data_IF_045008012938
#
_entry.id   IF_045008012938
#
_cell.length_a   1.000
_cell.length_b   1.000
_cell.length_c   1.000
_cell.angle_alpha   90.00
_cell.angle_beta   90.00
_cell.angle_gamma   90.00
#
_symmetry.space_group_name_H-M   'P 1'
#
loop_
_entity.id
_entity.type
_entity.pdbx_description
1 polymer ?
#
# COMPACT_ATOMS: atom_id res chain seq x y z
N UNK A 1 -13.12 13.91 6.13
CA UNK A 1 -12.65 14.53 6.89
C UNK A 1 -11.05 14.08 6.81
N UNK A 2 -9.93 14.89 6.82
CA UNK A 2 -9.16 15.37 6.12
C UNK A 2 -8.15 15.01 8.10
N UNK A 3 -8.30 13.69 8.73
CA UNK A 3 -7.10 13.96 9.65
C UNK A 3 -5.86 14.50 9.22
N UNK A 4 -5.05 15.15 10.16
CA UNK A 4 -4.01 15.83 9.61
C UNK A 4 -3.07 14.91 10.41
N UNK A 5 -2.37 14.76 9.57
CA UNK A 5 -0.96 13.51 10.03
C UNK A 5 -0.23 13.79 11.17
N UNK A 6 -0.38 14.89 11.62
CA UNK A 6 -0.17 15.27 13.23
C UNK A 6 -0.64 14.45 14.32
N UNK A 7 -2.19 14.62 13.79
CA UNK A 7 -3.06 13.73 14.90
C UNK A 7 -3.14 12.38 15.16
N UNK A 8 -2.10 11.87 14.34
CA UNK A 8 -2.11 10.02 14.24
C UNK A 8 -0.77 10.06 14.77
N UNK A 9 0.32 10.66 15.02
CA UNK A 9 1.30 10.48 16.13
C UNK A 9 0.76 10.95 17.72
N UNK A 10 0.19 11.65 17.85
CA UNK A 10 -0.51 11.87 19.28
C UNK A 10 -1.10 10.71 19.85
N UNK A 11 -1.92 9.90 18.98
CA UNK A 11 -2.38 8.16 18.94
C UNK A 11 -1.70 7.29 19.10
N UNK A 12 -0.68 7.62 18.60
CA UNK A 12 0.24 6.25 19.25
C UNK A 12 0.73 5.80 17.81
N UNK A 13 0.88 6.17 16.85
CA UNK A 13 1.47 5.55 15.59
C UNK A 13 2.49 6.22 15.41
N UNK A 14 3.53 5.40 15.56
CA UNK A 14 5.05 5.52 15.29
C UNK A 14 5.57 5.78 13.87
N UNK A 15 4.52 5.23 12.87
CA UNK A 15 4.67 6.13 11.53
C UNK A 15 3.47 5.92 11.02
N UNK A 16 3.74 6.94 9.71
CA UNK A 16 2.85 7.23 8.33
C UNK A 16 2.65 6.75 7.75
N UNK A 17 2.07 6.97 6.63
CA UNK A 17 2.38 7.05 5.41
C UNK A 17 1.57 7.99 3.93
N UNK A 18 2.26 8.71 3.95
CA UNK A 18 1.51 10.21 2.73
C UNK A 18 2.33 9.29 1.18
N UNK A 19 1.28 10.01 0.51
CA UNK A 19 1.78 10.16 -0.96
C UNK A 19 2.46 11.37 -1.57
N UNK A 20 3.95 10.73 -2.05
CA UNK A 20 4.52 12.23 -2.61
C UNK A 20 3.46 13.19 -3.51
N UNK A 21 4.66 14.18 -3.95
CA UNK A 21 3.94 14.56 -5.65
C UNK A 21 3.73 14.02 -6.57
N UNK A 22 4.05 12.67 -6.78
CA UNK A 22 3.53 11.52 -7.89
C UNK A 22 3.75 10.15 -7.35
N UNK A 23 3.37 9.30 -8.39
CA UNK A 23 3.70 8.15 -8.06
C UNK A 23 3.58 6.96 -7.32
N UNK A 24 2.53 8.03 -7.00
CA UNK A 24 1.79 6.83 -5.42
C UNK A 24 0.15 6.85 -6.37
N UNK A 25 -0.17 5.31 -5.42
CA UNK A 25 -1.93 4.79 -6.00
C UNK A 25 -2.56 5.14 -5.15
N UNK A 26 -2.55 6.44 -4.98
CA UNK A 26 -3.46 7.41 -4.61
C UNK A 26 -3.60 8.79 -5.16
N UNK A 27 -3.84 8.95 -6.33
CA UNK A 27 -3.60 10.15 -7.12
C UNK A 27 -4.06 11.40 -6.83
N UNK A 28 -5.00 11.27 -5.77
CA UNK A 28 -5.83 12.61 -5.14
C UNK A 28 -4.91 12.80 -3.87
N UNK A 29 -4.00 12.17 -3.29
CA UNK A 29 -3.08 11.72 -2.00
C UNK A 29 -1.81 12.79 -1.87
N UNK A 30 -1.33 13.08 -2.95
CA UNK A 30 0.13 13.20 -2.72
C UNK A 30 -0.17 15.10 -1.94
N UNK A 31 1.31 15.06 -1.33
CA UNK A 31 1.55 16.27 -0.64
C UNK A 31 3.16 16.66 -1.49
N UNK A 32 3.02 18.23 -1.63
CA UNK A 32 4.30 18.95 -2.35
C UNK A 32 5.61 18.61 -0.79
N UNK A 33 6.89 18.58 -1.69
CA UNK A 33 8.16 18.55 -0.97
C UNK A 33 8.13 19.19 0.23
N UNK A 34 7.25 20.69 0.21
CA UNK A 34 7.82 21.41 1.38
C UNK A 34 6.68 20.98 2.51
N UNK A 35 5.73 20.60 2.48
CA UNK A 35 4.68 19.72 3.00
C UNK A 35 5.53 18.58 3.94
N UNK A 36 6.07 18.11 3.07
CA UNK A 36 6.86 16.15 3.41
C UNK A 36 7.88 17.02 4.16
N UNK A 37 8.91 17.87 4.24
CA UNK A 37 10.04 18.06 5.07
C UNK A 37 9.24 19.07 6.28
N UNK A 38 8.37 20.01 6.19
CA UNK A 38 7.72 20.07 7.50
C UNK A 38 6.91 18.91 8.13
N UNK A 39 6.49 17.76 7.68
CA UNK A 39 5.96 16.62 8.11
C UNK A 39 7.26 15.68 9.07
N UNK A 40 8.50 15.53 8.13
CA UNK A 40 9.46 14.80 9.23
C UNK A 40 10.02 15.60 9.77
N UNK A 41 10.04 17.49 10.05
CA UNK A 41 10.84 17.89 11.06
C UNK A 41 9.79 17.65 11.92
N UNK A 42 8.70 17.51 12.19
CA UNK A 42 7.45 17.63 12.90
C UNK A 42 7.35 15.83 13.88
N UNK A 43 7.22 14.95 12.84
CA UNK A 43 7.76 13.76 12.95
C UNK A 43 8.70 13.07 14.48
N UNK A 44 10.05 13.96 13.58
CA UNK A 44 11.21 13.80 14.76
C UNK A 44 10.88 14.13 16.11
N UNK A 45 9.59 15.11 16.19
CA UNK A 45 9.87 15.46 17.97
C UNK A 45 9.12 14.21 18.59
N UNK A 46 8.40 13.12 18.02
CA UNK A 46 7.76 12.43 18.51
C UNK A 46 8.37 10.92 18.40
N UNK A 47 9.35 11.09 17.55
CA UNK A 47 10.17 9.49 17.26
C UNK A 47 9.88 9.01 15.71
N UNK A 48 8.87 9.93 15.59
CA UNK A 48 7.90 8.66 14.26
C UNK A 48 8.28 8.83 13.36
N UNK A 49 8.97 8.79 12.54
CA UNK A 49 8.68 7.54 11.06
C UNK A 49 7.67 7.95 9.89
N UNK A 50 8.43 9.08 8.95
CA UNK A 50 7.53 9.37 7.12
C UNK A 50 7.72 8.27 6.46
N UNK A 51 6.95 7.46 5.74
CA UNK A 51 7.11 6.88 4.82
C UNK A 51 6.40 7.48 3.61
N UNK A 52 7.13 7.41 2.41
CA UNK A 52 6.44 7.84 1.05
C UNK A 52 6.09 6.73 0.02
N UNK A 53 4.85 6.31 -0.44
CA UNK A 53 4.02 5.91 -1.03
C UNK A 53 4.82 5.82 -2.54
N UNK A 54 5.68 5.02 -3.29
CA UNK A 54 5.91 5.36 -5.20
C UNK A 54 6.12 3.90 -4.99
N UNK A 55 4.60 3.57 -5.30
CA UNK A 55 4.17 2.34 -5.42
C UNK A 55 2.77 2.02 -6.98
N UNK A 56 3.51 2.84 -7.88
CA UNK A 56 2.71 2.49 -9.03
C UNK A 56 3.19 2.17 -10.36
N UNK A 57 3.77 0.95 -11.24
CA UNK A 57 4.22 0.60 -12.16
C UNK A 57 4.54 2.18 -13.37
N UNK A 58 6.10 2.24 -13.52
CA UNK A 58 6.63 3.56 -14.49
C UNK A 58 6.58 2.58 -15.79
N UNK A 59 6.53 4.20 -16.45
CA UNK A 59 6.60 3.67 -18.11
C UNK A 59 8.87 3.95 -17.72
N UNK A 60 8.95 3.60 -19.01
CA UNK A 60 10.48 4.12 -19.09
C UNK A 60 10.74 5.84 -19.38
N UNK A 61 9.73 6.76 -19.74
CA UNK A 61 9.75 7.91 -19.63
C UNK A 61 9.50 8.78 -18.04
N UNK A 62 9.21 7.98 -17.33
CA UNK A 62 9.19 8.49 -15.86
C UNK A 62 9.99 7.82 -14.68
N UNK A 63 10.85 7.08 -15.20
CA UNK A 63 12.42 6.13 -14.68
C UNK A 63 12.93 7.25 -13.68
N UNK A 64 13.24 8.35 -14.93
CA UNK A 64 14.59 9.25 -14.48
C UNK A 64 13.64 10.44 -12.90
N UNK A 65 12.27 10.71 -14.25
CA UNK A 65 11.48 11.57 -12.89
C UNK A 65 11.22 11.05 -11.61
N UNK A 66 11.21 9.83 -11.85
CA UNK A 66 11.25 8.73 -10.25
C UNK A 66 12.92 9.19 -9.56
N UNK A 67 13.36 8.84 -10.26
CA UNK A 67 14.91 8.96 -9.85
C UNK A 67 15.16 9.96 -8.72
N UNK A 68 15.03 11.37 -9.62
CA UNK A 68 14.51 12.64 -9.10
C UNK A 68 14.27 13.14 -8.11
N UNK A 69 12.81 12.27 -7.71
CA UNK A 69 12.13 12.78 -6.57
C UNK A 69 12.47 11.94 -5.87
N UNK A 70 13.08 10.44 -5.66
CA UNK A 70 13.73 9.50 -5.01
C UNK A 70 14.67 10.67 -4.24
N UNK A 71 15.54 11.27 -4.86
CA UNK A 71 16.90 11.98 -4.63
C UNK A 71 16.09 13.41 -3.70
N UNK A 72 14.89 13.94 -3.85
CA UNK A 72 14.54 15.12 -3.27
C UNK A 72 13.98 14.25 -2.14
N UNK A 73 13.48 13.41 -2.00
CA UNK A 73 12.35 12.89 -0.81
C UNK A 73 13.74 12.53 0.17
N UNK A 74 14.78 12.03 -0.34
CA UNK A 74 16.05 11.75 0.67
C UNK A 74 16.28 12.64 1.23
N UNK A 75 16.56 13.93 0.57
CA UNK A 75 17.51 15.27 1.27
C UNK A 75 15.97 15.58 2.10
N UNK A 76 14.72 15.95 1.97
CA UNK A 76 14.06 16.00 3.04
C UNK A 76 13.70 15.44 4.50
N UNK A 77 14.54 13.78 4.43
CA UNK A 77 15.36 13.18 5.79
C UNK A 77 13.72 12.19 5.71
N UNK A 78 13.04 11.92 4.82
CA UNK A 78 11.76 10.47 4.95
C UNK A 78 12.92 9.19 5.03
N UNK A 79 12.19 8.55 6.35
CA UNK A 79 12.46 7.57 6.40
C UNK A 79 12.42 6.14 5.66
N UNK A 80 11.63 6.09 4.56
CA UNK A 80 11.24 4.79 3.60
C UNK A 80 10.57 5.15 2.61
N UNK A 81 10.72 4.45 1.36
CA UNK A 81 9.71 4.28 0.40
C UNK A 81 9.16 3.30 0.19
N UNK A 82 7.59 3.24 0.19
CA UNK A 82 6.62 1.92 -0.28
C UNK A 82 7.12 1.61 -1.58
N UNK A 83 7.65 0.72 -2.28
CA UNK A 83 7.86 0.60 -3.31
C UNK A 83 6.85 -0.35 -4.38
N UNK A 84 6.46 -0.39 -5.53
CA UNK A 84 5.76 -1.44 -6.62
C UNK A 84 6.55 -1.80 -7.51
N UNK A 85 7.08 -1.13 -8.28
CA UNK A 85 7.82 -1.27 -9.39
C UNK A 85 9.66 -1.48 -8.87
N UNK A 86 10.21 -2.84 -9.48
CA UNK A 86 11.23 -3.58 -8.91
C UNK A 86 12.56 -2.97 -10.46
N UNK A 87 11.92 -1.71 -10.96
CA UNK A 87 12.93 -1.06 -11.63
C UNK A 87 13.52 0.13 -10.85
N UNK A 88 12.88 0.48 -9.81
CA UNK A 88 13.79 1.49 -8.67
C UNK A 88 15.06 0.78 -7.89
N UNK A 89 15.01 -0.38 -8.10
CA UNK A 89 16.05 -0.95 -7.67
C UNK A 89 17.43 -1.05 -8.46
N UNK A 90 17.26 -1.07 -9.66
CA UNK A 90 17.99 -0.95 -10.50
C UNK A 90 18.56 0.67 -10.74
N UNK A 91 17.60 2.19 -10.32
CA UNK A 91 18.48 2.66 -10.37
C UNK A 91 19.68 3.77 -9.34
N UNK A 92 19.74 5.09 -9.99
CA UNK A 92 21.09 5.24 -8.92
C UNK A 92 20.35 6.43 -7.92
N UNK A 93 19.41 5.51 -6.92
CA UNK A 93 19.12 6.42 -5.80
C UNK A 93 19.98 6.25 -4.03
N UNK A 94 19.86 7.34 -3.35
CA UNK A 94 20.37 6.91 -2.08
C UNK A 94 20.44 6.09 -1.24
N UNK A 95 20.42 5.71 -0.28
CA UNK A 95 20.07 4.61 0.87
C UNK A 95 18.82 4.47 1.52
N UNK A 96 18.09 4.24 0.92
CA UNK A 96 17.01 4.28 1.16
C UNK A 96 16.45 3.12 2.34
N UNK A 97 15.67 3.12 3.20
CA UNK A 97 14.89 1.90 3.89
C UNK A 97 13.51 1.53 2.06
N UNK A 98 13.43 0.01 1.63
CA UNK A 98 12.41 0.40 0.93
C UNK A 98 11.73 -1.34 1.63
N UNK A 99 10.40 -0.65 1.41
CA UNK A 99 9.60 -1.53 1.64
C UNK A 99 8.67 -1.76 0.75
N UNK A 100 7.91 -3.16 0.48
CA UNK A 100 7.62 -4.03 -0.67
C UNK A 100 6.06 -3.55 -0.35
N UNK A 101 5.81 -3.02 -1.39
CA UNK A 101 3.94 -2.33 -1.17
C UNK A 101 2.88 -3.37 -1.40
N UNK A 102 1.74 -3.20 -1.00
CA UNK A 102 0.83 -4.70 -0.90
C UNK A 102 0.13 -4.37 -2.80
N UNK A 103 0.64 -3.01 -3.38
CA UNK A 103 0.71 -3.43 -4.83
C UNK A 103 1.14 -4.71 -5.53
N UNK A 104 2.69 -5.27 -4.78
CA UNK A 104 3.47 -6.36 -5.37
C UNK A 104 2.85 -7.17 -4.98
N UNK A 105 1.79 -7.60 -4.97
CA UNK A 105 1.08 -8.48 -5.21
C UNK A 105 1.51 -9.83 -3.88
N UNK A 106 2.07 -9.64 -2.91
CA UNK A 106 2.76 -10.81 -1.86
C UNK A 106 2.12 -11.73 -1.81
N UNK A 107 2.00 -12.96 -2.15
CA UNK A 107 0.92 -13.78 -1.50
C UNK A 107 1.38 -15.47 -1.01
N UNK A 108 3.11 -15.50 -1.64
CA UNK A 108 3.44 -16.80 -1.35
C UNK A 108 5.02 -16.66 -0.72
N UNK A 109 5.34 -17.72 0.10
CA UNK A 109 6.83 -17.65 0.31
C UNK A 109 7.71 -17.49 -0.82
N UNK A 110 7.77 -17.90 -1.39
CA UNK A 110 9.09 -17.91 -2.66
C UNK A 110 9.22 -16.63 -3.41
N UNK A 111 7.67 -15.07 -3.40
CA UNK A 111 7.95 -13.49 -3.91
C UNK A 111 8.51 -13.24 -2.58
N UNK A 112 7.77 -13.64 -1.54
CA UNK A 112 8.23 -12.88 -0.15
C UNK A 112 9.58 -13.05 0.07
N UNK A 113 10.70 -14.26 -0.10
CA UNK A 113 11.60 -14.78 0.42
C UNK A 113 12.57 -13.95 -0.91
N UNK A 114 12.10 -13.83 -2.07
CA UNK A 114 12.47 -13.37 -3.49
C UNK A 114 12.53 -11.64 -3.14
N UNK A 115 11.72 -10.88 -2.48
CA UNK A 115 11.55 -9.39 -2.27
C UNK A 115 12.70 -9.03 -0.56
N UNK A 116 12.49 -10.02 -0.04
CA UNK A 116 13.23 -9.85 1.28
C UNK A 116 15.29 -9.76 0.68
N UNK A 117 15.25 -11.08 -0.30
CA UNK A 117 16.63 -11.57 -0.75
C UNK A 117 16.86 -9.95 -1.39
N UNK A 118 16.39 -9.21 -2.32
CA UNK A 118 16.46 -8.32 -2.81
C UNK A 118 16.44 -7.05 -2.39
N UNK A 119 16.41 -7.32 -0.57
CA UNK A 119 17.03 -5.79 0.16
C UNK A 119 16.03 -4.92 0.70
N UNK A 120 14.62 -5.26 0.25
CA UNK A 120 13.60 -4.71 0.88
C UNK A 120 13.38 -5.18 2.76
N UNK A 121 13.70 -4.30 3.38
CA UNK A 121 13.37 -4.45 5.22
C UNK A 121 12.10 -4.69 5.43
N UNK A 122 10.84 -4.14 4.90
CA UNK A 122 9.87 -4.53 4.96
C UNK A 122 8.49 -4.72 3.99
N UNK A 123 8.09 -6.24 4.06
CA UNK A 123 6.92 -6.50 3.16
C UNK A 123 5.57 -6.21 3.61
N UNK A 124 4.54 -5.80 2.59
CA UNK A 124 3.30 -5.39 2.64
C UNK A 124 2.18 -6.25 2.66
N UNK A 125 1.80 -7.50 3.24
CA UNK A 125 1.27 -8.17 2.42
C UNK A 125 -0.05 -8.33 1.42
N UNK A 126 -0.43 -9.15 0.48
CA UNK A 126 -1.74 -9.03 0.53
C UNK A 126 -2.68 -9.48 1.31
N UNK A 127 -4.20 -8.57 1.29
CA UNK A 127 -4.84 -8.69 2.15
C UNK A 127 -6.17 -9.87 1.96
N UNK A 128 -6.03 -10.59 1.41
CA UNK A 128 -7.00 -11.90 0.76
C UNK A 128 -5.83 -13.04 1.71
N UNK A 129 -4.94 -13.15 1.82
CA UNK A 129 -4.18 -14.19 3.03
C UNK A 129 -4.79 -14.33 4.43
N UNK A 130 -4.74 -15.48 4.71
CA UNK A 130 -5.18 -16.29 6.16
C UNK A 130 -3.67 -16.15 6.64
N UNK A 131 -4.30 -16.35 8.21
CA UNK A 131 -3.14 -16.45 9.54
C UNK A 131 -2.14 -17.78 9.07
N UNK A 132 -2.43 -18.96 8.38
CA UNK A 132 -1.77 -20.04 8.17
C UNK A 132 -0.61 -19.25 7.30
N UNK A 133 -0.92 -18.76 6.12
CA UNK A 133 -0.25 -18.46 5.20
C UNK A 133 0.49 -17.16 5.18
N UNK A 134 0.36 -15.95 6.21
CA UNK A 134 0.80 -15.23 6.69
C UNK A 134 2.38 -15.53 7.62
N UNK A 135 1.72 -16.61 8.41
CA UNK A 135 2.69 -16.90 9.61
C UNK A 135 3.67 -17.96 8.41
N UNK A 136 3.61 -18.67 7.56
CA UNK A 136 4.46 -19.57 6.31
C UNK A 136 5.29 -18.44 6.09
N UNK A 137 4.62 -17.36 5.18
CA UNK A 137 5.55 -15.87 5.05
C UNK A 137 7.05 -15.86 6.03
N UNK A 138 6.24 -15.38 7.35
CA UNK A 138 6.87 -15.10 8.00
C UNK A 138 8.05 -15.31 8.83
N UNK A 139 7.92 -16.83 8.38
CA UNK A 139 8.86 -17.71 9.50
C UNK A 139 10.13 -17.89 8.11
N UNK A 140 9.98 -17.55 7.00
CA UNK A 140 10.50 -17.66 6.32
C UNK A 140 11.43 -16.61 5.53
N UNK A 141 11.57 -15.47 6.06
CA UNK A 141 12.00 -14.41 5.61
C UNK A 141 12.37 -13.61 6.61
N UNK A 142 13.58 -12.88 6.41
CA UNK A 142 14.11 -11.13 7.86
C UNK A 142 13.42 -10.17 7.77
N UNK A 143 12.88 -9.62 6.29
CA UNK A 143 12.46 -8.71 6.56
C UNK A 143 10.78 -8.81 7.39
N UNK A 144 10.87 -7.54 7.26
CA UNK A 144 9.82 -7.44 8.74
C UNK A 144 8.20 -7.56 7.52
N UNK A 145 7.38 -8.50 8.39
CA UNK A 145 5.69 -8.72 7.72
C UNK A 145 4.89 -7.31 8.43
N UNK A 146 4.19 -6.85 6.94
CA UNK A 146 3.54 -5.68 7.33
C UNK A 146 1.82 -5.83 6.84
N UNK A 147 0.78 -5.85 7.55
CA UNK A 147 -0.38 -6.62 7.21
C UNK A 147 -1.26 -5.54 7.44
N UNK A 148 -2.38 -4.94 6.13
CA UNK A 148 -3.85 -4.25 6.77
C UNK A 148 -4.74 -4.59 7.22
N UNK A 149 -4.95 -4.10 8.57
CA UNK A 149 -6.02 -4.22 9.81
C UNK A 149 -7.30 -3.26 9.54
N UNK A 150 -6.90 -2.44 8.58
CA UNK A 150 -8.31 -1.36 8.47
C UNK A 150 -8.48 -1.05 6.97
N UNK A 151 -9.84 -0.80 6.30
CA UNK A 151 -10.34 0.22 5.06
C UNK A 151 -10.55 -0.81 3.67
N UNK A 152 -11.02 -0.49 3.00
CA UNK A 152 -11.55 -0.93 1.41
C UNK A 152 -10.80 -2.17 1.21
N UNK A 153 -11.17 -3.24 0.89
CA UNK A 153 -10.88 -4.36 0.86
C UNK A 153 -11.65 -4.40 -0.85
N UNK A 154 -10.22 -5.02 -2.03
CA UNK A 154 -10.76 -4.89 -3.46
C UNK A 154 -11.60 -6.45 -3.54
N UNK A 155 -12.34 -6.83 -4.37
CA UNK A 155 -12.19 -8.05 -4.84
C UNK A 155 -11.54 -8.74 -5.85
N UNK A 156 -10.77 -8.11 -6.74
CA UNK A 156 -9.68 -8.25 -7.05
C UNK A 156 -8.50 -8.77 -6.14
N UNK A 157 -7.60 -9.24 -6.52
CA UNK A 157 -6.16 -9.87 -6.17
C UNK A 157 -5.21 -8.21 -5.90
N UNK A 158 -4.86 -8.45 -4.93
CA UNK A 158 -3.99 -6.90 -4.27
C UNK A 158 -2.68 -6.20 -5.21
N UNK A 159 -2.79 -5.37 -5.72
CA UNK A 159 -2.30 -4.90 -6.99
C UNK A 159 -2.83 -5.19 -8.06
N UNK A 160 -3.44 -5.79 -8.62
CA UNK A 160 -3.71 -6.73 -9.84
C UNK A 160 -5.19 -6.58 -10.46
N UNK A 161 -5.81 -4.90 -10.40
CA UNK A 161 -7.24 -4.76 -10.87
C UNK A 161 -6.96 -4.16 -11.81
N UNK A 162 -7.51 -4.72 -12.99
CA UNK A 162 -7.52 -4.23 -14.51
C UNK A 162 -9.07 -3.57 -14.72
N UNK A 163 -9.88 -4.21 -13.92
CA UNK A 163 -11.33 -3.63 -14.37
C UNK A 163 -11.58 -1.76 -14.66
N UNK A 164 -11.13 -1.18 -14.07
CA UNK A 164 -11.31 0.30 -13.94
C UNK A 164 -10.68 0.92 -15.43
N UNK A 165 -9.28 0.29 -15.68
CA UNK A 165 -8.95 0.85 -16.93
C UNK A 165 -9.57 -0.19 -17.93
N UNK A 166 -10.01 -1.32 -18.40
CA UNK A 166 -10.72 -1.71 -19.06
C UNK A 166 -12.36 -0.85 -19.28
N UNK A 167 -12.78 -0.63 -18.41
CA UNK A 167 -14.00 0.09 -18.97
C UNK A 167 -14.00 1.75 -18.64
N UNK A 168 -12.89 2.51 -17.63
CA UNK A 168 -13.19 3.91 -18.55
C UNK A 168 -11.89 4.26 -18.95
N UNK A 169 -10.86 3.49 -18.83
CA UNK A 169 -9.47 3.92 -19.19
C UNK A 169 -8.30 4.60 -17.97
N UNK A 170 -9.27 3.98 -16.81
CA UNK A 170 -8.70 4.67 -15.38
C UNK A 170 -7.90 3.55 -14.60
N UNK A 171 -6.30 3.57 -14.62
CA UNK A 171 -5.54 2.50 -13.88
C UNK A 171 -5.77 2.80 -12.72
N UNK A 172 -6.54 1.33 -12.08
CA UNK A 172 -6.32 1.67 -10.51
C UNK A 172 -4.88 1.00 -9.96
N UNK A 173 -3.94 0.53 -10.69
CA UNK A 173 -2.70 0.39 -10.56
C UNK A 173 -1.66 1.30 -10.52
N UNK A 174 -2.34 2.61 -10.87
CA UNK A 174 -1.56 4.31 -11.12
C UNK A 174 -2.37 4.95 -10.62
N UNK A 175 -3.01 4.42 -9.36
CA UNK A 175 -3.89 5.28 -8.49
C UNK A 175 -4.91 5.79 -8.64
N UNK A 176 -5.70 6.25 -9.95
CA UNK A 176 -6.52 6.30 -10.72
C UNK A 176 -8.08 5.52 -10.57
N UNK A 177 -8.41 4.78 -9.08
CA UNK A 177 -9.38 3.75 -9.58
C UNK A 177 -10.70 4.31 -9.55
N UNK A 178 -11.30 3.68 -10.56
CA UNK A 178 -13.06 4.47 -10.63
C UNK A 178 -13.73 4.15 -9.60
N UNK A 179 -13.26 2.75 -8.70
CA UNK A 179 -14.06 1.70 -7.61
C UNK A 179 -15.13 1.48 -8.57
N UNK A 180 -15.15 0.89 -10.06
CA UNK A 180 -16.37 0.31 -10.37
C UNK A 180 -16.76 -1.03 -9.63
N UNK A 181 -16.32 -1.58 -8.80
CA UNK A 181 -16.56 -2.83 -7.93
C UNK A 181 -17.52 -2.14 -6.54
N UNK A 182 -18.07 -1.15 -7.07
CA UNK A 182 -18.51 -0.35 -5.93
C UNK A 182 -19.87 -0.18 -6.26
N UNK A 183 -20.32 -0.15 -7.63
CA UNK A 183 -21.18 0.24 -8.08
C UNK A 183 -22.32 -0.92 -8.36
N UNK A 184 -23.41 -0.48 -8.40
CA UNK A 184 -24.67 -1.56 -8.59
C UNK A 184 -24.70 -2.09 -9.76
N UNK A 185 -25.02 -3.33 -9.96
CA UNK A 185 -25.20 -3.91 -10.96
C UNK A 185 -26.49 -5.19 -11.26
N UNK A 186 -26.47 -5.11 -12.56
CA UNK A 186 -28.15 -6.41 -12.82
C UNK A 186 -27.39 -7.59 -13.43
N UNK A 187 -27.51 -8.35 -12.55
CA UNK A 187 -26.78 -9.53 -13.11
C UNK A 187 -28.06 -10.66 -13.90
N UNK A 188 -27.67 -10.77 -15.04
CA UNK A 188 -28.68 -11.50 -15.84
C UNK A 188 -27.96 -13.26 -15.79
N UNK A 189 -28.90 -14.14 -16.18
CA UNK A 189 -28.06 -15.76 -17.05
C UNK A 189 -28.14 -15.41 -18.39
N UNK A 190 -27.91 -16.63 -18.84
CA UNK A 190 -27.92 -16.84 -20.29
C UNK A 190 -28.98 -16.50 -21.24
N UNK A 191 -29.97 -16.88 -20.43
CA UNK A 191 -31.38 -16.91 -20.76
C UNK A 191 -31.80 -14.77 -20.96
N UNK A 192 -30.78 -14.57 -20.64
CA UNK A 192 -31.11 -13.16 -20.50
C UNK A 192 -32.10 -12.32 -18.81
N UNK A 193 -32.53 -13.35 -17.93
CA UNK A 193 -33.79 -13.31 -17.21
C UNK A 193 -32.93 -12.41 -15.74
N UNK A 194 -33.39 -11.88 -15.25
CA UNK A 194 -32.79 -11.03 -14.14
C UNK A 194 -32.57 -11.97 -12.97
N UNK A 195 -31.54 -12.32 -12.82
CA UNK A 195 -31.04 -13.02 -11.48
C UNK A 195 -30.81 -12.31 -9.82
N UNK A 196 -30.39 -10.94 -10.15
CA UNK A 196 -30.30 -9.78 -9.11
C UNK A 196 -30.37 -8.57 -9.79
N UNK A 197 -31.47 -7.88 -9.41
CA UNK A 197 -31.53 -6.46 -9.99
C UNK A 197 -30.60 -5.37 -9.10
N UNK A 198 -30.05 -4.38 -9.77
CA UNK A 198 -29.30 -3.12 -8.94
C UNK A 198 -28.71 -3.64 -7.55
N UNK A 199 -27.77 -4.59 -7.21
CA UNK A 199 -27.44 -5.29 -6.24
C UNK A 199 -25.43 -4.61 -6.50
N UNK A 200 -24.60 -4.43 -5.10
CA UNK A 200 -23.25 -4.69 -5.42
C UNK A 200 -22.73 -5.74 -5.29
N UNK A 201 -22.63 -6.23 -6.38
CA UNK A 201 -22.35 -7.90 -6.40
C UNK A 201 -20.62 -7.92 -6.35
N UNK A 202 -20.27 -7.00 -6.48
CA UNK A 202 -18.53 -6.84 -6.63
C UNK A 202 -17.60 -6.25 -5.40
N UNK A 203 -18.80 -5.91 -4.83
CA UNK A 203 -18.19 -5.08 -3.15
C UNK A 203 -18.35 -6.01 -2.19
N UNK A 204 -16.85 -5.85 -1.76
CA UNK A 204 -16.53 -6.73 -0.36
C UNK A 204 -16.61 -6.26 1.36
N UNK A 205 -16.86 -5.22 1.07
CA UNK A 205 -17.40 -4.07 2.07
C UNK A 205 -15.87 -3.81 2.65
N UNK A 206 -15.68 -3.22 3.93
CA UNK A 206 -14.60 -2.97 4.34
C UNK A 206 -13.83 -4.27 5.42
N UNK A 207 -12.75 -3.79 4.83
CA UNK A 207 -11.91 -4.77 5.88
C UNK A 207 -12.02 -4.48 7.20
N UNK A 208 -11.89 -5.49 8.68
CA UNK A 208 -11.87 -4.87 9.97
C UNK A 208 -11.21 -5.89 10.65
N UNK A 209 -10.22 -6.12 11.03
CA UNK A 209 -9.27 -6.64 11.51
C UNK A 209 -9.02 -6.79 13.04
N UNK A 210 -9.80 -5.59 13.97
CA UNK A 210 -9.83 -4.84 15.50
C UNK A 210 -9.99 -5.96 16.14
N UNK A 211 -10.69 -7.54 15.41
CA UNK A 211 -10.84 -8.48 16.43
C UNK A 211 -9.90 -9.76 16.42
N UNK A 212 -9.00 -9.63 15.53
CA UNK A 212 -7.89 -10.61 15.14
C UNK A 212 -6.45 -9.86 15.31
N UNK A 213 -6.63 -8.88 16.03
CA UNK A 213 -4.68 -8.26 16.35
C UNK A 213 -3.99 -9.46 16.41
N UNK A 214 -4.49 -10.03 17.97
CA UNK A 214 -3.37 -11.15 18.92
C UNK A 214 -2.80 -12.04 17.51
N UNK A 215 -4.21 -12.54 17.40
CA UNK A 215 -4.04 -13.55 15.50
C UNK A 215 -2.93 -13.29 14.73
N UNK A 216 -2.98 -11.85 14.31
CA UNK A 216 -2.04 -11.53 13.28
C UNK A 216 -0.54 -11.29 14.02
N UNK A 217 -0.13 -11.00 15.46
CA UNK A 217 0.92 -10.69 16.28
C UNK A 217 1.65 -12.14 16.18
N UNK A 218 0.85 -13.21 16.61
CA UNK A 218 1.16 -14.74 16.96
C UNK A 218 1.30 -15.27 14.90
N UNK A 219 1.00 -14.92 14.24
CA UNK A 219 0.94 -15.38 12.69
C UNK A 219 2.63 -14.41 12.13
N UNK A 220 3.36 -13.66 13.39
CA UNK A 220 4.49 -12.83 12.42
C UNK A 220 4.24 -11.75 11.84
N UNK A 221 2.76 -10.90 12.06
CA UNK A 221 3.16 -9.54 11.64
C UNK A 221 3.77 -8.71 12.68
N UNK A 222 4.43 -7.98 12.56
CA UNK A 222 5.05 -6.79 13.53
C UNK A 222 4.95 -5.22 13.26
N UNK A 223 4.03 -5.16 11.54
CA UNK A 223 3.39 -3.65 11.28
C UNK A 223 2.13 -3.84 11.02
N UNK A 224 1.25 -2.99 11.70
CA UNK A 224 -0.41 -2.77 11.69
C UNK A 224 -0.43 -1.40 10.92
N UNK A 225 -0.75 -1.63 9.30
CA UNK A 225 -1.27 -0.60 8.52
C UNK A 225 -2.68 -0.31 8.42
N UNK A 226 -2.72 0.99 8.80
CA UNK A 226 -4.36 1.83 8.61
C UNK A 226 -4.28 2.11 7.07
N UNK A 227 -5.54 3.18 7.24
CA UNK A 227 -5.83 3.99 6.17
C UNK A 227 -4.66 5.05 5.92
N UNK A 228 -3.83 5.60 6.71
CA UNK A 228 -3.32 6.77 6.84
C UNK A 228 -2.22 6.45 7.67
N UNK A 229 -2.25 5.85 8.83
CA UNK A 229 -1.02 5.87 10.22
C UNK A 229 -0.91 3.79 9.88
N UNK A 230 0.67 4.04 10.86
CA UNK A 230 0.90 2.36 11.30
C UNK A 230 1.16 2.23 12.18
N UNK A 231 1.06 1.48 12.90
CA UNK A 231 1.09 1.17 14.48
C UNK A 231 2.80 -0.37 14.47
N UNK A 232 3.85 0.08 14.63
CA UNK A 232 4.75 -1.20 14.69
C UNK A 232 4.43 -2.06 16.10
N UNK A 233 5.06 -2.94 16.20
CA UNK A 233 5.13 -3.65 17.95
C UNK A 233 6.04 -4.66 17.32
#
# INVERSE_FOLDING_TARGET
>A
MQVSPVKLFLHGADAIYIGGPGFGARHNAGNSLSDIAGLVEFARRYRAKVFIALNTILHDNELEPARRLIHQLYDTGVDALIVQDMGILELDIPPFELHASTQTDIRSVEKARFLSDAGFSQLVLARELNLTQIKAISDNVDAAVEFFIHGALCVAFSGQCNISHAQTGRSANRGDCSQACRLPYTLKDEQGRVVAYEKHLLSMKDNDQSRNLTALIDAGVRSFKGLKGVIRI
#
